data_IF_433106138733
#
_entry.id   IF_433106138733
#
_cell.length_a   1.000
_cell.length_b   1.000
_cell.length_c   1.000
_cell.angle_alpha   90.00
_cell.angle_beta   90.00
_cell.angle_gamma   90.00
#
_symmetry.space_group_name_H-M   'P 1'
#
loop_
_entity.id
_entity.type
_entity.pdbx_description
1 polymer ?
#
# COMPACT_ATOMS: atom_id res chain seq x y z
N UNK A 1 34.19 0.09 -9.18
CA UNK A 1 33.12 -0.28 -7.95
C UNK A 1 33.23 -1.61 -7.20
N UNK A 2 32.71 -1.83 -6.34
CA UNK A 2 33.03 -2.80 -5.63
C UNK A 2 31.93 -4.40 -6.44
N UNK A 3 32.51 -5.67 -6.16
CA UNK A 3 31.77 -6.71 -6.87
C UNK A 3 30.75 -7.28 -5.65
N UNK A 4 31.09 -6.58 -4.45
CA UNK A 4 29.76 -6.81 -3.35
C UNK A 4 28.07 -6.37 -3.83
N UNK A 5 27.42 -6.63 -3.27
CA UNK A 5 25.66 -6.17 -3.61
C UNK A 5 25.95 -5.32 -2.84
N UNK A 6 24.72 -4.24 -3.27
CA UNK A 6 25.02 -3.24 -2.39
C UNK A 6 23.06 -3.65 -1.35
N UNK A 7 23.78 -3.23 -0.42
CA UNK A 7 22.69 -3.41 0.93
C UNK A 7 22.22 -2.37 1.47
N UNK A 8 20.84 -2.04 1.77
CA UNK A 8 20.29 -0.86 2.39
C UNK A 8 21.70 -0.59 3.83
N UNK A 9 21.68 0.64 4.56
CA UNK A 9 22.23 1.12 5.85
C UNK A 9 21.60 1.86 6.16
N UNK A 10 21.63 2.16 7.55
CA UNK A 10 20.80 2.66 8.14
C UNK A 10 21.33 4.39 8.06
N UNK A 11 22.42 4.38 7.95
CA UNK A 11 22.70 5.79 8.08
C UNK A 11 24.33 5.63 7.10
N UNK A 12 25.01 7.31 7.18
CA UNK A 12 26.22 7.20 6.53
C UNK A 12 27.60 6.95 7.46
N UNK A 13 26.79 7.07 8.21
CA UNK A 13 28.47 6.20 9.25
C UNK A 13 28.55 4.71 8.91
N UNK A 14 27.47 4.03 9.15
CA UNK A 14 27.09 2.77 8.96
C UNK A 14 27.39 1.84 7.53
N UNK A 15 27.54 2.72 6.63
CA UNK A 15 27.96 2.88 4.71
C UNK A 15 29.63 3.18 4.99
N UNK A 16 30.22 3.80 5.99
CA UNK A 16 31.46 4.25 5.48
C UNK A 16 32.58 3.15 6.24
N UNK A 17 31.84 2.49 7.79
CA UNK A 17 32.11 1.22 8.05
C UNK A 17 32.22 0.37 7.05
N UNK A 18 31.86 0.25 6.58
CA UNK A 18 32.21 -0.76 5.08
C UNK A 18 32.75 -0.44 4.10
N UNK A 19 33.49 0.70 4.00
CA UNK A 19 34.07 0.98 2.77
C UNK A 19 35.42 0.65 2.74
N UNK A 20 36.12 -0.02 1.99
CA UNK A 20 37.44 -0.44 1.97
C UNK A 20 37.71 -0.25 0.51
N UNK A 21 39.20 0.49 0.35
CA UNK A 21 39.88 0.69 -1.00
C UNK A 21 40.37 -0.56 -1.68
N UNK A 22 40.58 -1.59 -0.93
CA UNK A 22 40.99 -2.49 -1.00
C UNK A 22 39.93 -3.62 -1.87
N UNK A 23 38.86 -3.32 -1.98
CA UNK A 23 37.30 -3.68 -2.22
C UNK A 23 37.19 -3.19 -4.02
N UNK A 24 37.68 -1.79 -4.46
CA UNK A 24 37.52 -1.59 -5.11
C UNK A 24 38.05 -1.52 -6.50
N UNK A 25 37.45 -2.10 -7.55
CA UNK A 25 37.82 -2.81 -9.10
C UNK A 25 38.13 -1.75 -10.11
N UNK A 26 39.20 -2.09 -10.75
CA UNK A 26 39.30 -1.20 -12.10
C UNK A 26 38.54 -0.96 -12.70
N UNK A 27 37.15 -1.91 -12.77
CA UNK A 27 36.34 -1.84 -14.16
C UNK A 27 35.59 -0.26 -13.80
N UNK A 28 34.92 -0.06 -15.06
CA UNK A 28 33.77 1.29 -14.71
C UNK A 28 32.74 0.55 -14.24
N UNK A 29 32.40 1.70 -13.19
CA UNK A 29 30.99 1.88 -12.38
C UNK A 29 30.14 1.23 -12.63
N UNK A 30 28.55 0.74 -13.16
CA UNK A 30 27.33 0.74 -13.70
C UNK A 30 26.86 1.41 -12.60
N UNK A 31 25.95 2.80 -12.89
CA UNK A 31 24.94 2.59 -12.33
C UNK A 31 23.49 2.67 -12.84
N UNK A 32 22.96 1.46 -11.91
CA UNK A 32 21.32 0.98 -12.40
C UNK A 32 20.29 1.92 -11.10
N UNK A 33 19.10 2.80 -12.14
CA UNK A 33 18.21 3.32 -11.70
C UNK A 33 17.22 2.78 -10.84
N UNK A 34 17.46 1.30 -11.58
CA UNK A 34 15.94 -0.11 -11.31
C UNK A 34 16.74 -0.35 -9.97
N UNK A 35 18.26 -1.00 -9.63
CA UNK A 35 18.40 -0.91 -7.87
C UNK A 35 18.47 0.03 -7.34
N UNK A 36 18.49 1.22 -7.78
CA UNK A 36 18.27 1.99 -6.83
C UNK A 36 17.03 2.17 -6.31
N UNK A 37 15.93 2.17 -7.21
CA UNK A 37 15.06 2.06 -6.53
C UNK A 37 14.17 0.89 -5.52
N UNK A 38 14.68 0.03 -6.21
CA UNK A 38 14.35 -1.36 -5.36
C UNK A 38 15.49 -1.25 -4.04
N UNK A 39 16.51 -0.69 -3.84
CA UNK A 39 17.59 -0.50 -2.60
C UNK A 39 16.33 0.76 -1.90
N UNK A 40 16.11 1.86 -2.03
CA UNK A 40 15.34 3.26 -1.52
C UNK A 40 13.73 2.51 -1.31
N UNK A 41 13.09 1.33 -1.88
CA UNK A 41 12.12 0.37 -1.49
C UNK A 41 12.17 0.05 -0.49
N UNK A 42 13.65 -0.57 -0.30
CA UNK A 42 13.80 -1.60 0.99
C UNK A 42 13.94 -1.00 2.42
N UNK A 43 14.34 0.17 2.23
CA UNK A 43 14.99 1.36 3.06
C UNK A 43 13.18 1.78 3.97
N UNK A 44 12.37 2.16 2.74
CA UNK A 44 11.28 2.71 2.87
C UNK A 44 10.37 1.63 3.80
N UNK A 45 10.25 0.37 3.80
CA UNK A 45 9.54 -0.31 4.06
C UNK A 45 9.78 -0.97 5.29
N UNK A 46 11.13 -0.73 6.06
CA UNK A 46 11.82 -0.89 7.06
C UNK A 46 11.76 0.43 8.23
N UNK A 47 11.24 1.73 7.30
CA UNK A 47 11.90 3.10 8.26
C UNK A 47 10.49 2.70 8.80
N UNK A 48 10.89 3.59 10.22
CA UNK A 48 10.08 3.60 11.21
C UNK A 48 9.02 5.02 10.94
N UNK A 49 8.09 5.17 11.43
CA UNK A 49 7.32 6.35 11.22
C UNK A 49 8.17 7.61 11.51
N UNK A 50 8.25 7.41 12.87
CA UNK A 50 9.26 8.31 13.72
C UNK A 50 10.76 9.05 12.75
N UNK A 51 10.87 8.12 11.65
CA UNK A 51 12.15 8.63 11.30
C UNK A 51 12.16 9.75 10.16
N UNK A 52 10.77 9.53 9.06
CA UNK A 52 10.43 9.73 7.95
C UNK A 52 9.04 10.86 8.69
N UNK A 53 8.33 11.40 9.79
CA UNK A 53 7.44 12.28 10.16
C UNK A 53 7.17 13.34 9.52
N UNK A 54 8.39 14.42 9.87
CA UNK A 54 8.11 15.51 9.38
C UNK A 54 8.05 15.19 7.75
N UNK A 55 8.57 14.79 6.98
CA UNK A 55 8.49 14.06 5.24
C UNK A 55 6.73 14.07 5.44
N UNK A 56 6.18 12.90 6.03
CA UNK A 56 5.00 12.44 6.06
C UNK A 56 3.77 13.53 6.45
N UNK A 57 4.17 14.32 7.36
CA UNK A 57 3.01 15.39 7.53
C UNK A 57 3.14 16.57 6.54
N UNK A 58 3.83 16.55 5.85
CA UNK A 58 4.34 17.71 4.70
C UNK A 58 3.64 16.94 3.23
N UNK A 59 2.96 15.91 3.20
CA UNK A 59 2.45 15.30 2.56
C UNK A 59 0.77 14.46 2.85
N UNK A 60 1.12 14.92 3.96
CA UNK A 60 -0.10 14.48 4.98
C UNK A 60 -0.91 13.25 5.06
N UNK A 61 0.65 12.52 5.11
CA UNK A 61 0.47 10.96 5.25
C UNK A 61 0.55 10.83 7.23
N UNK A 62 -0.56 10.27 7.43
CA UNK A 62 -0.30 9.83 9.03
C UNK A 62 0.09 8.50 9.27
N UNK A 63 0.59 7.92 10.44
CA UNK A 63 1.21 7.09 10.72
C UNK A 63 0.48 5.68 10.68
N UNK A 64 -0.96 5.79 10.66
CA UNK A 64 -1.85 4.64 10.11
C UNK A 64 -1.61 4.34 8.56
N UNK A 65 -2.07 5.44 7.98
CA UNK A 65 -1.37 5.04 7.00
C UNK A 65 -0.82 4.49 6.27
N UNK A 66 1.02 5.17 6.63
CA UNK A 66 2.03 4.80 6.23
C UNK A 66 2.35 3.33 6.51
N UNK A 67 1.77 3.07 8.11
CA UNK A 67 1.80 1.75 8.55
C UNK A 67 0.71 0.53 7.54
N UNK A 68 0.35 0.96 7.09
CA UNK A 68 -0.85 0.62 6.27
C UNK A 68 -0.13 0.42 4.18
N UNK A 69 0.49 1.37 4.33
CA UNK A 69 1.05 0.93 2.58
C UNK A 69 2.40 1.28 2.28
N UNK A 70 3.34 1.30 3.55
CA UNK A 70 5.01 1.23 3.53
C UNK A 70 5.34 0.02 3.03
N UNK A 71 4.72 -0.86 2.85
CA UNK A 71 5.57 -2.10 2.19
C UNK A 71 4.81 -2.49 0.09
N UNK A 72 4.18 -1.16 0.29
CA UNK A 72 3.71 -1.02 -1.27
C UNK A 72 3.96 0.26 -1.97
N UNK A 73 5.33 0.96 -1.36
CA UNK A 73 6.09 2.35 -2.15
C UNK A 73 7.28 2.03 -2.02
N UNK A 74 7.87 2.53 -3.67
CA UNK A 74 9.31 2.58 -4.08
C UNK A 74 9.67 4.10 -3.44
N UNK A 75 8.85 4.94 -3.53
CA UNK A 75 9.45 6.16 -3.02
C UNK A 75 8.41 7.10 -2.08
N UNK A 76 9.06 7.96 -1.36
CA UNK A 76 8.49 8.66 -0.40
C UNK A 76 6.85 9.62 -0.97
N UNK A 77 6.86 9.69 -2.21
CA UNK A 77 5.47 10.08 -3.11
C UNK A 77 4.48 9.58 -2.85
N UNK A 78 4.40 8.06 -3.11
CA UNK A 78 3.91 6.83 -3.33
C UNK A 78 3.03 6.79 -2.82
N UNK A 79 3.34 7.38 -1.09
CA UNK A 79 2.58 7.37 -0.22
C UNK A 79 1.32 8.47 -0.16
N UNK A 80 1.65 9.81 -0.61
CA UNK A 80 0.44 10.44 -1.02
C UNK A 80 -0.39 9.96 -2.12
N UNK A 81 0.42 9.30 -3.04
CA UNK A 81 -0.85 8.60 -4.39
C UNK A 81 -1.75 7.83 -3.97
N UNK A 82 -1.08 6.85 -2.58
CA UNK A 82 -2.20 5.88 -1.58
C UNK A 82 -3.40 6.44 -0.70
N UNK A 83 -2.38 7.42 -0.08
CA UNK A 83 -3.54 8.55 0.59
C UNK A 83 -4.63 8.74 -0.70
N UNK A 84 -4.36 9.81 -1.67
CA UNK A 84 -5.20 9.94 -2.81
C UNK A 84 -6.64 8.54 -3.12
N UNK A 85 -5.75 7.14 -3.06
CA UNK A 85 -6.80 6.25 -3.16
C UNK A 85 -7.41 6.19 -2.24
N UNK A 86 -6.99 6.41 -0.90
CA UNK A 86 -7.67 5.61 0.12
C UNK A 86 -8.40 6.75 0.59
N UNK A 87 -8.19 7.92 1.04
CA UNK A 87 -8.88 9.09 1.72
C UNK A 87 -9.45 9.92 0.65
N UNK A 88 -9.29 10.14 -0.44
CA UNK A 88 -9.95 10.58 -1.85
C UNK A 88 -10.80 10.12 -2.15
N UNK A 89 -11.15 10.93 -3.09
CA UNK A 89 -12.54 10.71 -4.40
C UNK A 89 -11.80 9.58 -5.68
N UNK A 90 -11.64 8.68 -5.56
CA UNK A 90 -11.90 8.02 -6.76
C UNK A 90 -13.31 7.28 -7.50
N UNK A 91 -12.90 7.11 -8.62
CA UNK A 91 -13.93 6.56 -9.92
C UNK A 91 -13.66 4.71 -9.55
N UNK A 92 -14.59 4.18 -9.16
CA UNK A 92 -14.69 2.70 -8.82
C UNK A 92 -15.07 2.01 -9.86
N UNK A 93 -14.06 1.08 -9.76
CA UNK A 93 -14.10 -0.06 -11.29
C UNK A 93 -14.80 -0.93 -10.69
N UNK A 94 -16.37 -1.42 -11.29
CA UNK A 94 -17.13 -2.24 -10.77
C UNK A 94 -17.00 -3.55 -12.11
N UNK A 95 -16.37 -4.56 -11.66
CA UNK A 95 -15.93 -5.80 -12.66
C UNK A 95 -16.83 -6.44 -12.58
N UNK A 96 -17.53 -7.00 -11.37
CA UNK A 96 -19.22 -7.37 -10.77
C UNK A 96 -20.49 -6.79 -10.18
N UNK A 97 -21.06 -5.77 -11.10
CA UNK A 97 -22.06 -4.95 -10.14
C UNK A 97 -22.91 -6.00 -9.41
N UNK A 98 -23.09 -7.38 -9.58
CA UNK A 98 -24.10 -8.04 -8.52
C UNK A 98 -23.89 -8.29 -6.95
N UNK A 99 -22.64 -8.56 -7.62
CA UNK A 99 -21.59 -9.36 -6.05
C UNK A 99 -21.04 -7.95 -5.12
N UNK A 100 -21.11 -6.76 -6.22
CA UNK A 100 -20.25 -5.38 -5.28
C UNK A 100 -21.88 -4.69 -5.10
N UNK A 101 -23.14 -5.01 -5.25
CA UNK A 101 -24.51 -4.23 -4.54
C UNK A 101 -24.88 -5.16 -3.57
N UNK A 102 -24.68 -6.25 -3.84
CA UNK A 102 -25.14 -7.29 -2.53
C UNK A 102 -23.40 -6.95 -1.56
N UNK A 103 -22.32 -6.20 -1.80
CA UNK A 103 -20.96 -6.15 -0.64
C UNK A 103 -21.41 -4.80 -0.17
N UNK A 104 -22.17 -3.55 -0.88
CA UNK A 104 -22.40 -2.80 -0.54
C UNK A 104 -23.32 -3.03 0.67
N UNK A 105 -24.60 -3.51 0.80
CA UNK A 105 -25.43 -3.76 1.97
C UNK A 105 -24.67 -4.27 2.74
N UNK A 106 -24.00 -4.91 3.08
CA UNK A 106 -22.95 -6.08 4.44
C UNK A 106 -21.52 -5.05 4.26
N UNK A 107 -21.38 -3.83 4.03
CA UNK A 107 -20.46 -2.81 4.64
C UNK A 107 -20.76 -3.00 5.87
N UNK A 108 -19.73 -3.26 7.31
CA UNK A 108 -20.35 -2.79 8.41
C UNK A 108 -20.08 -1.54 9.05
N UNK A 109 -21.11 -1.91 10.01
CA UNK A 109 -21.00 0.12 10.47
C UNK A 109 -19.52 0.50 10.98
N UNK A 110 -19.78 1.78 11.34
CA UNK A 110 -18.56 2.43 11.65
C UNK A 110 -18.43 2.42 13.01
N UNK A 111 -17.34 2.24 14.09
CA UNK A 111 -15.77 2.51 13.73
C UNK A 111 -15.58 0.61 12.77
N UNK A 112 -14.44 1.00 11.58
CA UNK A 112 -13.77 -0.36 11.19
C UNK A 112 -12.49 -0.35 12.05
N UNK A 113 -12.11 -1.43 11.66
CA UNK A 113 -10.91 -2.17 12.37
C UNK A 113 -9.97 -3.54 11.16
N UNK A 114 -9.23 -3.47 11.47
CA UNK A 114 -8.40 -4.94 10.57
C UNK A 114 -9.39 -5.91 10.81
N UNK A 115 -9.91 -5.99 11.69
CA UNK A 115 -10.95 -7.44 11.72
C UNK A 115 -12.26 -7.17 10.96
N UNK A 116 -12.79 -6.18 10.88
CA UNK A 116 -13.71 -5.79 9.47
C UNK A 116 -13.70 -6.25 8.41
N UNK A 117 -12.97 -6.47 7.84
CA UNK A 117 -12.32 -6.62 6.30
C UNK A 117 -12.83 -8.29 6.54
N UNK A 118 -11.88 -8.94 7.33
CA UNK A 118 -12.31 -10.67 7.57
C UNK A 118 -14.21 -10.69 7.61
N UNK A 119 -14.81 -9.90 8.14
CA UNK A 119 -15.99 -10.41 8.47
C UNK A 119 -16.98 -9.89 7.21
N UNK A 120 -16.79 -8.64 6.98
CA UNK A 120 -17.41 -8.24 5.35
C UNK A 120 -17.40 -9.01 5.09
N UNK A 121 -15.97 -9.54 4.15
CA UNK A 121 -15.63 -10.81 3.61
C UNK A 121 -16.45 -11.81 3.32
N UNK A 122 -16.18 -12.54 4.61
CA UNK A 122 -17.35 -13.59 5.30
C UNK A 122 -18.61 -13.41 5.19
N UNK A 123 -19.08 -12.13 5.41
CA UNK A 123 -20.45 -12.19 5.17
C UNK A 123 -20.90 -11.70 3.63
N UNK A 124 -20.08 -11.28 2.85
CA UNK A 124 -20.22 -11.58 1.32
C UNK A 124 -20.11 -13.13 1.02
N UNK A 125 -19.15 -13.81 1.22
CA UNK A 125 -18.97 -14.92 0.75
C UNK A 125 -20.40 -15.96 0.60
N UNK A 126 -21.14 -16.02 2.25
CA UNK A 126 -22.06 -16.21 2.57
C UNK A 126 -23.09 -16.12 1.74
N UNK A 127 -23.14 -14.75 1.43
CA UNK A 127 -24.24 -14.34 0.55
C UNK A 127 -24.69 -14.65 -0.73
N UNK A 128 -23.31 -14.36 -1.38
CA UNK A 128 -23.09 -14.65 -2.60
C UNK A 128 -22.55 -16.27 -3.19
N UNK A 129 -21.98 -16.62 -2.50
CA UNK A 129 -21.09 -17.64 -2.54
C UNK A 129 -20.03 -17.52 -3.58
N UNK A 130 -19.84 -16.46 -3.61
CA UNK A 130 -18.09 -16.37 -4.72
C UNK A 130 -16.92 -16.89 -3.34
N UNK A 131 -16.05 -16.86 -3.61
CA UNK A 131 -14.86 -17.18 -3.13
C UNK A 131 -13.15 -17.03 -4.03
N UNK A 132 -12.12 -16.62 -3.42
CA UNK A 132 -10.83 -16.70 -4.16
C UNK A 132 -10.90 -15.39 -4.72
N UNK A 133 -10.54 -15.60 -6.25
CA UNK A 133 -10.14 -14.27 -6.71
C UNK A 133 -11.34 -13.88 -7.34
N UNK A 134 -12.56 -14.38 -7.18
CA UNK A 134 -14.09 -14.10 -7.79
C UNK A 134 -14.65 -13.14 -6.99
N UNK A 135 -14.26 -13.40 -5.45
CA UNK A 135 -14.61 -11.92 -4.21
C UNK A 135 -13.51 -11.12 -4.58
N UNK A 136 -12.35 -11.41 -4.12
CA UNK A 136 -11.30 -10.37 -3.43
C UNK A 136 -11.05 -9.59 -4.59
N UNK A 137 -11.14 -9.95 -5.97
CA UNK A 137 -10.62 -8.92 -7.28
C UNK A 137 -11.92 -8.08 -7.44
N UNK A 138 -13.22 -8.11 -7.94
CA UNK A 138 -14.16 -7.04 -8.09
C UNK A 138 -14.10 -6.47 -6.61
N UNK A 139 -13.80 -6.77 -5.49
CA UNK A 139 -14.41 -5.99 -4.07
C UNK A 139 -12.77 -4.71 -4.29
N UNK A 140 -11.51 -5.44 -4.26
CA UNK A 140 -10.25 -4.39 -4.38
C UNK A 140 -10.63 -3.50 -5.51
N UNK A 141 -11.21 -3.95 -6.67
CA UNK A 141 -10.98 -2.77 -7.96
C UNK A 141 -11.80 -2.08 -7.34
N UNK A 142 -13.33 -2.05 -6.66
CA UNK A 142 -14.56 -1.18 -6.58
C UNK A 142 -13.65 -0.36 -5.33
N UNK A 143 -12.77 -0.70 -4.21
CA UNK A 143 -12.69 0.21 -2.95
C UNK A 143 -11.50 0.62 -3.25
N UNK A 144 -10.05 0.34 -4.42
CA UNK A 144 -9.34 1.34 -4.73
C UNK A 144 -9.24 2.02 -6.29
N UNK A 145 -9.80 1.03 -7.08
CA UNK A 145 -9.72 1.54 -8.68
C UNK A 145 -8.19 0.69 -9.18
N UNK A 146 -7.80 -0.19 -8.46
CA UNK A 146 -6.11 -0.70 -8.53
C UNK A 146 -6.30 -2.19 -8.08
N UNK A 147 -6.02 -3.09 -9.17
CA UNK A 147 -5.71 -4.61 -9.34
C UNK A 147 -4.68 -5.28 -8.08
N UNK A 148 -3.77 -4.34 -7.48
CA UNK A 148 -2.55 -4.49 -7.13
C UNK A 148 -2.41 -3.36 -5.71
N UNK A 149 -1.98 -3.58 -4.67
CA UNK A 149 -1.48 -2.61 -3.79
C UNK A 149 -1.45 -3.07 -2.22
N UNK A 150 -1.55 -2.32 -1.18
CA UNK A 150 -1.42 -2.90 0.00
C UNK A 150 -2.88 -3.65 0.37
N UNK A 151 -2.40 -4.06 1.93
CA UNK A 151 -3.38 -5.14 2.03
C UNK A 151 -4.88 -4.47 2.73
N UNK A 152 -5.80 -5.39 1.80
CA UNK A 152 -6.93 -4.33 1.94
C UNK A 152 -7.49 -4.40 4.01
N UNK A 153 -7.18 -5.54 4.25
CA UNK A 153 -7.43 -5.22 5.51
C UNK A 153 -6.51 -3.99 6.79
N UNK A 154 -5.60 -4.21 5.89
CA UNK A 154 -5.39 -2.83 6.92
C UNK A 154 -5.77 -1.53 6.29
N UNK A 155 -6.24 -1.74 5.17
CA UNK A 155 -6.53 0.00 4.15
C UNK A 155 -8.10 0.29 4.46
N UNK A 156 -8.92 -0.80 5.04
CA UNK A 156 -10.44 -0.97 4.80
C UNK A 156 -10.75 0.00 5.58
N UNK A 157 -10.36 0.01 7.16
CA UNK A 157 -10.79 0.68 8.13
C UNK A 157 -10.52 2.53 7.80
N UNK A 158 -9.30 2.71 7.30
CA UNK A 158 -8.77 3.65 6.34
C UNK A 158 -9.85 4.69 5.31
N UNK A 159 -10.56 3.62 4.51
CA UNK A 159 -11.23 4.27 3.36
C UNK A 159 -12.64 4.38 4.66
N UNK A 160 -12.91 3.68 5.20
CA UNK A 160 -14.07 4.03 6.51
C UNK A 160 -15.42 3.02 5.84
N UNK A 161 -16.46 3.11 6.41
CA UNK A 161 -17.44 2.32 5.97
C UNK A 161 -18.38 3.13 4.80
N UNK A 162 -18.71 4.51 4.99
CA UNK A 162 -19.12 5.27 3.92
C UNK A 162 -18.74 5.01 2.49
N UNK A 163 -17.31 5.78 2.66
CA UNK A 163 -17.08 5.52 1.28
C UNK A 163 -16.97 4.40 0.53
N UNK A 164 -16.74 3.06 1.77
CA UNK A 164 -16.54 2.07 1.18
C UNK A 164 -18.17 1.34 0.27
N UNK A 165 -19.13 1.77 1.11
CA UNK A 165 -20.69 1.98 0.26
C UNK A 165 -20.77 2.50 -0.51
N UNK A 166 -20.39 3.77 -0.78
CA UNK A 166 -20.25 4.38 -2.40
C UNK A 166 -19.80 3.97 -3.20
N UNK A 167 -18.81 3.58 -3.26
CA UNK A 167 -17.40 3.03 -4.37
C UNK A 167 -18.43 1.72 -4.59
N UNK A 168 -18.47 0.69 -3.88
CA UNK A 168 -19.04 -0.30 -3.63
C UNK A 168 -20.78 -0.23 -4.86
N UNK A 169 -20.91 1.01 -4.53
CA UNK A 169 -22.31 1.38 -5.58
C UNK A 169 -21.76 1.70 -6.86
N UNK A 170 -20.96 2.15 -7.38
CA UNK A 170 -19.96 2.72 -8.54
C UNK A 170 -19.83 4.15 -7.98
N UNK A 171 -20.12 4.85 -7.23
CA UNK A 171 -20.25 6.10 -6.61
C UNK A 171 -18.47 6.76 -6.42
N UNK A 172 -18.52 7.84 -7.51
CA UNK A 172 -17.18 8.55 -6.81
C UNK A 172 -17.19 8.78 -4.91
N UNK A 173 -16.26 8.56 -4.69
CA UNK A 173 -15.98 8.73 -2.86
C UNK A 173 -14.76 8.69 -2.98
#
# INVERSE_FOLDING_TARGET
GTAEPVLPQPDIMALAKTFDFAKIGRAPARFDEAELLQLNAKILHEAPYAALRDRLAAIGVSEALWSAVKGNVAKLADAAEWKGVIEGAIDPVIEDPALCAAASALVPDAPLSEQSWTLFTNAVKEKTGAKGKALFHPLRLALTGREKGPEMAAIFPLIGADRARRRLKGERA
#
